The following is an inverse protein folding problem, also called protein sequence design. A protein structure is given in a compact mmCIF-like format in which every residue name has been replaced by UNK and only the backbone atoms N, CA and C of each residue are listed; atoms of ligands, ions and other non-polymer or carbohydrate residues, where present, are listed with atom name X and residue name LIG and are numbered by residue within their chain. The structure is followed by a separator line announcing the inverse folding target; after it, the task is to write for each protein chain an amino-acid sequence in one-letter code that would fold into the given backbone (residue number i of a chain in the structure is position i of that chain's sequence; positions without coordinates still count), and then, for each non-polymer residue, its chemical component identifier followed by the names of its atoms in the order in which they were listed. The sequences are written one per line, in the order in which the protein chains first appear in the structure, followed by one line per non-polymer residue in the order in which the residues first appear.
data_IF_044815385159
#
_entry.id   IF_044815385159
#
_cell.length_a   1.000
_cell.length_b   1.000
_cell.length_c   1.000
_cell.angle_alpha   90.00
_cell.angle_beta   90.00
_cell.angle_gamma   90.00
#
_symmetry.space_group_name_H-M   'P 1'
#
loop_
_entity.id
_entity.type
_entity.pdbx_description
1 polymer ?
#
# COMPACT_ATOMS: atom_id res chain seq x y z
N UNK A 1 21.49 78.29 -35.49
CA UNK A 1 21.27 77.83 -36.71
C UNK A 1 19.68 77.37 -36.94
N UNK A 2 18.94 78.16 -37.35
CA UNK A 2 17.23 77.50 -38.43
C UNK A 2 17.67 76.25 -39.10
N UNK A 3 16.25 75.73 -39.01
CA UNK A 3 14.69 75.81 -39.19
C UNK A 3 14.31 74.56 -38.32
N UNK A 4 13.32 74.62 -38.13
CA UNK A 4 11.59 74.98 -38.57
C UNK A 4 10.46 74.17 -39.09
N UNK A 5 9.79 73.92 -38.30
CA UNK A 5 7.83 73.54 -38.45
C UNK A 5 7.57 72.34 -39.71
N UNK A 6 6.69 71.57 -40.18
CA UNK A 6 5.37 71.87 -39.88
C UNK A 6 4.58 70.57 -40.10
N UNK A 7 3.35 70.68 -38.98
CA UNK A 7 1.91 70.63 -38.99
C UNK A 7 1.46 69.36 -40.13
N UNK A 8 0.21 69.18 -39.65
CA UNK A 8 -0.83 68.68 -38.41
C UNK A 8 -1.85 67.75 -39.53
N UNK A 9 -2.32 66.83 -38.42
CA UNK A 9 -4.05 66.27 -38.85
C UNK A 9 -4.20 65.90 -37.63
N UNK A 10 -5.53 66.48 -37.64
CA UNK A 10 -6.68 66.20 -36.46
C UNK A 10 -7.85 65.04 -36.97
N UNK A 11 -8.66 64.12 -36.30
CA UNK A 11 -9.27 63.61 -36.11
C UNK A 11 -10.20 63.01 -34.69
N UNK A 12 -10.61 63.70 -34.01
CA UNK A 12 -12.37 63.10 -33.80
C UNK A 12 -12.62 61.67 -33.52
N UNK A 13 -12.91 61.50 -31.92
CA UNK A 13 -14.08 61.46 -31.11
C UNK A 13 -14.55 60.85 -29.98
N UNK A 14 -14.97 62.31 -29.24
CA UNK A 14 -15.93 62.09 -27.70
C UNK A 14 -15.83 60.77 -27.37
N UNK A 15 -15.63 60.98 -26.00
CA UNK A 15 -16.09 59.67 -24.93
C UNK A 15 -17.21 59.94 -24.31
N UNK A 16 -17.74 58.96 -23.50
CA UNK A 16 -18.51 58.47 -22.45
C UNK A 16 -20.38 58.58 -22.82
N UNK A 17 -21.09 57.21 -21.69
CA UNK A 17 -20.90 56.89 -20.65
C UNK A 17 -21.85 55.29 -20.78
N UNK A 18 -21.14 54.37 -19.98
CA UNK A 18 -21.91 53.58 -19.05
C UNK A 18 -22.86 52.42 -19.71
N UNK A 19 -23.15 51.39 -18.96
CA UNK A 19 -22.85 50.46 -17.84
C UNK A 19 -22.89 48.83 -17.88
N UNK A 20 -22.40 48.46 -16.85
CA UNK A 20 -22.22 47.39 -16.60
C UNK A 20 -21.98 45.81 -16.90
N UNK A 21 -21.38 44.80 -15.67
CA UNK A 21 -21.50 43.47 -16.09
C UNK A 21 -19.80 43.03 -16.94
N UNK A 22 -18.87 42.58 -15.41
CA UNK A 22 -18.44 41.48 -15.29
C UNK A 22 -19.03 40.12 -16.15
N UNK A 23 -17.43 40.16 -16.95
CA UNK A 23 -17.46 38.72 -17.32
C UNK A 23 -15.78 38.04 -17.01
N UNK A 24 -15.71 36.83 -15.99
CA UNK A 24 -15.07 35.87 -15.70
C UNK A 24 -14.58 35.08 -17.25
N UNK A 25 -13.14 35.07 -17.67
CA UNK A 25 -13.24 34.30 -18.89
C UNK A 25 -12.93 33.01 -18.49
N UNK A 26 -13.90 31.70 -19.35
CA UNK A 26 -14.07 30.98 -18.83
C UNK A 26 -12.93 30.31 -20.15
N UNK A 27 -11.82 30.04 -19.53
CA UNK A 27 -10.62 28.91 -20.08
C UNK A 27 -11.13 27.77 -20.54
N UNK A 28 -12.49 27.83 -21.96
CA UNK A 28 -12.41 26.70 -22.38
C UNK A 28 -10.71 25.94 -22.70
N UNK A 29 -10.33 24.91 -21.53
CA UNK A 29 -9.18 23.64 -21.97
C UNK A 29 -10.22 23.00 -23.16
N UNK A 30 -9.85 23.02 -24.58
CA UNK A 30 -9.95 22.05 -25.34
C UNK A 30 -9.33 20.95 -24.62
N UNK A 31 -10.15 20.28 -24.69
CA UNK A 31 -9.37 18.93 -24.30
C UNK A 31 -9.52 18.09 -25.63
N UNK A 32 -8.35 17.44 -26.09
CA UNK A 32 -7.39 17.18 -27.56
C UNK A 32 -8.22 15.41 -26.81
N UNK A 33 -9.19 14.92 -27.23
CA UNK A 33 -9.29 13.47 -27.46
C UNK A 33 -8.70 13.03 -28.64
N UNK A 34 -7.15 12.79 -27.98
CA UNK A 34 -6.38 11.59 -28.81
C UNK A 34 -7.54 10.21 -29.05
N UNK A 35 -8.31 10.49 -30.05
CA UNK A 35 -8.62 8.99 -30.01
C UNK A 35 -7.81 8.09 -30.74
N UNK A 36 -7.06 7.44 -29.50
CA UNK A 36 -6.40 6.30 -29.47
C UNK A 36 -7.75 5.47 -30.21
N UNK A 37 -7.83 4.65 -31.58
CA UNK A 37 -8.63 4.12 -32.06
C UNK A 37 -8.66 2.78 -31.11
N UNK A 38 -9.84 2.74 -30.28
CA UNK A 38 -10.21 1.44 -29.27
C UNK A 38 -10.03 0.44 -30.81
N UNK A 39 -8.93 -0.56 -30.92
CA UNK A 39 -9.04 -1.69 -31.13
C UNK A 39 -10.25 -2.68 -30.14
N UNK A 40 -11.42 -2.71 -30.58
CA UNK A 40 -11.96 -3.59 -30.10
C UNK A 40 -11.31 -4.83 -30.57
N UNK A 41 -10.96 -5.23 -29.10
CA UNK A 41 -10.08 -6.89 -28.79
C UNK A 41 -11.68 -6.83 -27.91
N UNK A 42 -12.69 -8.22 -28.71
CA UNK A 42 -13.62 -8.57 -27.76
C UNK A 42 -12.76 -9.47 -26.85
N UNK A 43 -12.64 -8.71 -26.10
CA UNK A 43 -11.80 -9.97 -24.59
C UNK A 43 -12.98 -10.86 -24.40
N UNK A 44 -12.75 -12.12 -24.39
CA UNK A 44 -13.68 -13.08 -23.81
C UNK A 44 -14.27 -12.98 -22.31
N UNK A 45 -15.49 -13.35 -22.37
CA UNK A 45 -15.85 -13.45 -20.69
C UNK A 45 -14.85 -13.52 -20.07
N UNK A 46 -13.91 -13.20 -19.06
CA UNK A 46 -13.64 -14.01 -18.14
C UNK A 46 -14.38 -14.23 -17.35
N UNK A 47 -13.90 -15.69 -17.28
CA UNK A 47 -15.10 -16.58 -15.91
C UNK A 47 -14.39 -16.04 -14.82
N UNK A 48 -15.17 -15.47 -14.14
CA UNK A 48 -14.82 -14.89 -12.55
C UNK A 48 -14.89 -16.01 -11.52
N UNK A 49 -15.78 -16.97 -11.84
CA UNK A 49 -16.26 -18.38 -10.60
C UNK A 49 -17.07 -17.67 -9.88
N UNK A 50 -17.29 -15.98 -9.70
CA UNK A 50 -18.49 -15.84 -8.73
C UNK A 50 -20.24 -16.17 -8.67
N UNK A 51 -20.47 -16.45 -7.87
CA UNK A 51 -21.84 -16.90 -7.52
C UNK A 51 -22.94 -16.10 -7.44
N UNK A 52 -22.57 -14.53 -7.15
CA UNK A 52 -23.26 -13.24 -7.22
C UNK A 52 -24.71 -12.84 -8.76
N UNK A 53 -25.49 -13.18 -8.47
CA UNK A 53 -26.26 -13.02 -10.12
C UNK A 53 -26.74 -11.99 -10.12
N UNK A 54 -26.61 -10.98 -9.23
CA UNK A 54 -26.73 -9.35 -9.37
C UNK A 54 -25.85 -8.90 -9.88
N UNK A 55 -24.79 -9.35 -10.51
CA UNK A 55 -23.76 -8.61 -11.04
C UNK A 55 -23.01 -9.26 -12.34
N UNK A 56 -23.10 -9.17 -13.29
CA UNK A 56 -22.66 -9.73 -14.61
C UNK A 56 -20.86 -9.93 -14.73
N UNK A 57 -20.59 -10.98 -15.18
CA UNK A 57 -19.05 -11.03 -15.72
C UNK A 57 -18.42 -9.65 -16.49
N UNK A 58 -19.40 -9.42 -17.55
CA UNK A 58 -19.43 -7.71 -18.22
C UNK A 58 -18.77 -6.99 -17.40
N UNK A 59 -19.68 -6.40 -16.69
CA UNK A 59 -19.63 -5.41 -15.69
C UNK A 59 -18.35 -5.41 -14.09
N UNK A 60 -18.13 -6.62 -14.38
CA UNK A 60 -16.62 -7.32 -13.46
C UNK A 60 -15.53 -6.80 -14.61
N UNK A 61 -15.95 -6.95 -15.14
CA UNK A 61 -14.49 -6.65 -16.38
C UNK A 61 -14.51 -5.60 -16.09
N UNK A 62 -15.76 -4.68 -16.54
CA UNK A 62 -15.45 -3.16 -16.75
C UNK A 62 -14.73 -2.41 -14.97
N UNK A 63 -14.93 -3.21 -13.87
CA UNK A 63 -14.46 -2.64 -12.83
C UNK A 63 -13.26 -3.00 -13.09
N UNK A 64 -12.68 -3.95 -12.80
CA UNK A 64 -11.50 -4.66 -13.06
C UNK A 64 -10.78 -4.02 -13.92
N UNK A 65 -10.87 -3.89 -15.86
CA UNK A 65 -10.18 -3.54 -16.51
C UNK A 65 -9.69 -1.98 -16.33
N UNK A 66 -10.64 -1.23 -15.97
CA UNK A 66 -10.80 0.12 -15.43
C UNK A 66 -9.63 0.62 -14.58
N UNK A 67 -10.07 -0.32 -13.25
CA UNK A 67 -8.76 -0.36 -12.40
C UNK A 67 -7.04 -0.63 -12.93
N UNK A 68 -7.22 -1.93 -13.59
CA UNK A 68 -5.70 -2.26 -13.97
C UNK A 68 -5.05 -1.30 -15.23
N UNK A 69 -6.09 -0.97 -16.04
CA UNK A 69 -5.36 -0.19 -16.63
C UNK A 69 -5.11 1.36 -16.37
N UNK A 70 -6.01 1.57 -15.50
CA UNK A 70 -5.44 3.12 -14.85
C UNK A 70 -3.95 3.05 -13.96
N UNK A 71 -4.03 1.96 -13.21
CA UNK A 71 -2.81 1.69 -12.32
C UNK A 71 -1.53 1.04 -13.04
N UNK A 72 -1.79 1.08 -14.10
CA UNK A 72 -0.79 0.47 -15.33
C UNK A 72 -0.24 1.53 -16.26
N UNK A 73 -1.48 2.68 -16.44
CA UNK A 73 -1.06 3.96 -16.41
C UNK A 73 0.09 5.14 -15.71
N UNK A 74 -0.09 4.86 -14.30
CA UNK A 74 0.57 5.22 -13.59
C UNK A 74 1.95 4.60 -13.17
N UNK A 75 1.95 3.28 -13.23
CA UNK A 75 3.07 2.75 -13.79
C UNK A 75 4.44 3.32 -14.21
N UNK A 76 3.72 3.24 -15.19
CA UNK A 76 4.23 3.48 -16.65
C UNK A 76 4.61 5.19 -16.91
N UNK A 77 4.35 5.92 -16.08
CA UNK A 77 4.40 7.59 -15.46
C UNK A 77 3.80 8.57 -16.50
N UNK A 78 2.76 7.79 -17.12
CA UNK A 78 1.99 8.69 -18.31
C UNK A 78 0.75 8.99 -17.90
N UNK A 79 0.20 8.48 -16.37
CA UNK A 79 -0.68 9.32 -16.03
C UNK A 79 -1.17 10.77 -15.78
N UNK A 80 -2.15 11.48 -16.29
CA UNK A 80 -2.14 12.73 -15.72
C UNK A 80 -2.14 12.81 -14.15
N UNK A 81 -1.53 14.01 -13.83
CA UNK A 81 -1.96 14.85 -12.46
C UNK A 81 -2.61 16.11 -13.42
N UNK A 82 -2.54 16.88 -11.72
CA UNK A 82 -3.35 18.27 -12.02
C UNK A 82 -2.48 19.59 -12.79
N UNK A 83 -1.06 18.73 -12.41
CA UNK A 83 -0.12 19.83 -13.38
C UNK A 83 1.09 18.64 -13.92
N UNK A 84 1.41 18.51 -14.89
CA UNK A 84 1.66 17.16 -15.54
C UNK A 84 1.44 15.70 -15.14
N UNK A 85 2.38 15.20 -15.38
CA UNK A 85 2.06 13.72 -14.96
C UNK A 85 2.15 13.29 -13.73
N UNK A 86 1.68 12.25 -13.43
CA UNK A 86 2.06 11.47 -11.89
C UNK A 86 3.32 10.46 -11.98
N UNK A 87 4.10 10.48 -10.71
CA UNK A 87 5.21 10.02 -10.87
C UNK A 87 4.93 8.46 -11.69
N UNK A 88 6.34 8.03 -12.02
CA UNK A 88 5.73 6.03 -12.19
C UNK A 88 6.33 5.41 -10.95
N UNK A 89 5.47 4.27 -10.94
CA UNK A 89 5.52 3.11 -9.92
C UNK A 89 5.99 2.05 -10.18
N UNK A 90 7.08 1.58 -8.95
CA UNK A 90 7.40 0.72 -9.32
C UNK A 90 6.50 -0.27 -7.88
N UNK A 91 6.82 -1.72 -8.24
CA UNK A 91 5.87 -2.17 -7.07
C UNK A 91 4.04 -2.26 -7.40
N UNK A 92 3.85 -1.74 -9.17
CA UNK A 92 2.44 -1.39 -8.92
C UNK A 92 1.68 -2.67 -8.71
N UNK A 93 1.02 -3.67 -8.20
CA UNK A 93 0.32 -4.88 -8.19
C UNK A 93 -0.71 -4.74 -8.85
N UNK A 94 -1.17 -5.51 -9.90
CA UNK A 94 -2.24 -6.04 -10.68
C UNK A 94 -3.71 -6.05 -9.69
N UNK A 95 -4.77 -5.67 -9.76
CA UNK A 95 -5.75 -6.24 -9.20
C UNK A 95 -6.37 -7.53 -9.38
N UNK A 96 -6.28 -8.43 -8.90
CA UNK A 96 -7.59 -9.97 -8.86
C UNK A 96 -8.78 -9.61 -8.67
N UNK A 97 -10.10 -9.89 -9.22
CA UNK A 97 -11.10 -9.98 -8.68
C UNK A 97 -11.50 -11.27 -7.95
N UNK A 98 -11.81 -10.51 -6.56
CA UNK A 98 -12.47 -11.07 -5.35
C UNK A 98 -13.63 -11.27 -5.01
N UNK A 99 -14.12 -12.50 -5.30
CA UNK A 99 -15.66 -13.26 -4.89
C UNK A 99 -16.20 -12.73 -3.99
N UNK A 100 -14.98 -12.64 -2.79
CA UNK A 100 -16.10 -12.76 -1.28
C UNK A 100 -16.03 -11.29 -0.93
N UNK A 101 -15.00 -10.27 -1.25
CA UNK A 101 -15.11 -8.77 -1.59
C UNK A 101 -16.76 -8.49 -2.44
N UNK A 102 -16.71 -8.98 -3.62
CA UNK A 102 -17.40 -8.95 -4.49
C UNK A 102 -18.98 -8.99 -3.59
N UNK A 103 -19.00 -10.26 -3.35
CA UNK A 103 -20.12 -10.53 -2.11
C UNK A 103 -20.48 -9.64 -1.02
N UNK A 104 -19.57 -9.09 -0.26
CA UNK A 104 -19.88 -8.40 0.84
C UNK A 104 -20.16 -6.80 0.21
N UNK A 105 -19.24 -6.24 -0.88
CA UNK A 105 -20.02 -5.10 -1.72
C UNK A 105 -21.27 -5.34 -1.56
N UNK A 106 -21.88 -6.24 -2.30
CA UNK A 106 -23.78 -6.62 -2.62
C UNK A 106 -24.11 -6.49 -1.22
N UNK A 107 -23.87 -7.08 -0.36
CA UNK A 107 -24.80 -7.04 0.93
C UNK A 107 -24.64 -5.73 1.04
N UNK A 108 -23.38 -5.22 1.71
CA UNK A 108 -23.40 -4.14 1.95
C UNK A 108 -24.66 -2.82 0.98
N UNK A 109 -24.57 -2.72 0.50
CA UNK A 109 -25.10 -1.98 -0.66
C UNK A 109 -26.94 -2.84 -1.14
N UNK A 110 -27.19 -3.69 -0.55
CA UNK A 110 -28.12 -4.21 -0.80
C UNK A 110 -30.00 -3.65 -0.52
N UNK A 111 -29.71 -2.95 0.93
CA UNK A 111 -30.80 -1.79 1.12
C UNK A 111 -30.71 -1.02 0.30
N UNK A 112 -29.83 -0.34 -0.48
CA UNK A 112 -29.48 0.89 -1.34
C UNK A 112 -29.18 2.32 -0.45
N UNK A 113 -28.07 2.13 0.54
CA UNK A 113 -27.97 3.19 1.43
C UNK A 113 -27.95 4.51 1.02
N UNK A 114 -28.65 5.73 1.56
CA UNK A 114 -28.12 6.95 1.11
C UNK A 114 -26.66 7.11 1.40
N UNK A 115 -26.11 6.99 2.54
CA UNK A 115 -25.31 7.41 3.25
C UNK A 115 -24.67 5.80 4.11
N UNK A 116 -23.29 5.48 4.57
CA UNK A 116 -22.62 4.28 4.71
C UNK A 116 -21.92 5.13 5.82
N UNK A 117 -22.13 4.83 7.20
CA UNK A 117 -21.30 4.85 8.02
C UNK A 117 -19.76 4.25 7.81
N UNK A 118 -18.75 5.01 8.18
CA UNK A 118 -17.63 4.69 7.89
C UNK A 118 -17.28 3.52 9.28
N UNK A 119 -17.32 2.32 9.13
CA UNK A 119 -17.18 1.33 9.66
C UNK A 119 -15.54 1.17 9.47
N UNK A 120 -14.91 1.45 10.31
CA UNK A 120 -13.27 1.00 10.44
C UNK A 120 -12.79 -0.03 9.47
N UNK A 121 -11.62 0.11 8.80
CA UNK A 121 -10.97 -1.01 9.03
C UNK A 121 -10.88 -1.59 7.47
N UNK A 122 -11.69 -1.28 6.78
CA UNK A 122 -11.61 -1.64 5.25
C UNK A 122 -11.15 -0.44 4.07
N UNK A 123 -10.98 -0.28 2.89
CA UNK A 123 -10.62 0.56 1.73
C UNK A 123 -12.25 -0.08 0.84
N UNK A 124 -12.72 1.09 0.45
CA UNK A 124 -14.11 1.05 -0.01
C UNK A 124 -13.83 3.08 -1.19
N UNK A 125 -14.52 2.71 -1.95
CA UNK A 125 -15.41 3.20 -2.95
C UNK A 125 -16.67 3.51 -3.29
N UNK A 126 -17.71 4.40 -2.79
CA UNK A 126 -19.37 4.14 -2.61
C UNK A 126 -19.64 5.68 -3.31
N UNK A 127 -20.77 5.53 -4.09
CA UNK A 127 -21.39 6.40 -5.14
C UNK A 127 -22.41 6.33 -5.01
N UNK A 128 -23.59 6.97 -4.82
CA UNK A 128 -25.01 6.77 -5.13
C UNK A 128 -25.47 8.09 -5.93
N UNK A 129 -26.17 7.91 -7.12
CA UNK A 129 -26.95 8.73 -8.05
C UNK A 129 -28.10 8.48 -8.66
N UNK A 130 -28.49 9.48 -9.15
CA UNK A 130 -29.84 9.15 -9.55
C UNK A 130 -30.30 8.49 -11.33
N UNK A 131 -30.79 7.72 -11.64
CA UNK A 131 -30.81 7.56 -12.95
C UNK A 131 -32.00 7.64 -13.83
N UNK A 132 -32.35 7.63 -14.76
CA UNK A 132 -33.68 7.81 -15.65
C UNK A 132 -34.08 6.17 -15.72
N UNK A 133 -35.47 5.84 -16.01
CA UNK A 133 -35.44 4.57 -17.14
C UNK A 133 -34.46 4.36 -18.14
N UNK A 134 -34.62 2.79 -18.56
CA UNK A 134 -33.78 2.86 -19.12
C UNK A 134 -32.07 3.24 -18.98
N UNK A 135 -31.78 3.52 -18.47
CA UNK A 135 -30.24 3.80 -18.23
C UNK A 135 -29.49 2.98 -18.46
N UNK A 136 -28.25 3.26 -19.64
CA UNK A 136 -27.30 2.09 -19.90
C UNK A 136 -26.62 2.42 -18.25
N UNK A 137 -26.57 0.81 -17.68
CA UNK A 137 -25.94 1.34 -16.15
C UNK A 137 -24.22 0.67 -16.60
N UNK A 138 -23.86 0.72 -17.28
CA UNK A 138 -22.27 0.29 -18.03
C UNK A 138 -21.27 1.29 -18.13
N UNK A 139 -22.53 2.26 -18.51
CA UNK A 139 -22.14 3.80 -19.01
C UNK A 139 -21.87 4.32 -17.60
N UNK A 140 -22.79 4.80 -16.71
CA UNK A 140 -22.85 5.50 -15.63
C UNK A 140 -21.64 4.92 -14.39
N UNK A 141 -21.60 3.53 -14.48
CA UNK A 141 -20.81 3.07 -13.46
C UNK A 141 -19.17 2.79 -14.40
N UNK A 142 -19.10 3.37 -15.23
CA UNK A 142 -17.62 4.10 -16.24
C UNK A 142 -17.42 5.49 -15.87
N UNK A 143 -18.58 6.16 -16.24
CA UNK A 143 -18.19 8.11 -15.48
C UNK A 143 -17.78 7.82 -13.86
N UNK A 144 -18.46 6.60 -13.03
CA UNK A 144 -18.26 7.32 -11.39
C UNK A 144 -17.14 6.39 -11.21
N UNK A 145 -16.09 6.02 -11.87
CA UNK A 145 -15.32 5.48 -11.89
C UNK A 145 -14.09 6.13 -12.25
N UNK A 146 -14.55 6.92 -13.90
CA UNK A 146 -13.56 8.14 -13.85
C UNK A 146 -13.73 9.03 -13.06
N UNK A 147 -14.87 9.42 -12.03
CA UNK A 147 -14.58 10.20 -11.00
C UNK A 147 -13.93 10.45 -10.11
N UNK A 148 -13.77 8.90 -9.66
CA UNK A 148 -13.20 8.58 -8.47
C UNK A 148 -11.80 9.07 -8.65
N UNK A 149 -10.93 8.37 -10.07
CA UNK A 149 -9.90 8.32 -10.36
C UNK A 149 -9.58 9.88 -10.86
N UNK A 150 -10.39 10.56 -11.52
CA UNK A 150 -10.05 12.38 -11.97
C UNK A 150 -9.81 13.26 -10.81
N UNK A 151 -9.97 12.60 -9.25
CA UNK A 151 -9.51 13.55 -8.19
C UNK A 151 -7.98 13.56 -7.94
N UNK A 152 -7.45 13.00 -8.70
CA UNK A 152 -5.83 13.27 -8.80
C UNK A 152 -5.20 14.35 -10.03
N UNK A 153 -6.68 14.25 -10.78
CA UNK A 153 -6.24 15.22 -12.13
C UNK A 153 -6.84 16.45 -12.32
N UNK A 154 -8.11 16.80 -10.72
CA UNK A 154 -8.79 17.90 -10.48
C UNK A 154 -7.71 18.53 -9.24
N UNK A 155 -7.51 17.86 -8.26
CA UNK A 155 -7.04 18.40 -7.25
C UNK A 155 -5.34 17.99 -7.08
N UNK A 156 -4.67 17.77 -7.67
CA UNK A 156 -3.48 16.88 -7.83
C UNK A 156 -3.28 15.98 -6.17
N UNK A 157 -2.14 15.21 -6.92
CA UNK A 157 -0.70 14.75 -6.04
C UNK A 157 0.21 15.53 -5.63
N UNK A 158 0.11 16.49 -4.67
CA UNK A 158 1.49 16.76 -4.60
C UNK A 158 2.76 16.92 -4.18
N UNK A 159 2.55 15.88 -2.96
CA UNK A 159 3.71 15.51 -2.20
C UNK A 159 4.80 14.80 -3.04
N UNK A 160 5.28 14.73 -2.96
CA UNK A 160 7.30 14.62 -3.80
C UNK A 160 7.37 13.06 -3.85
N UNK A 161 6.70 12.16 -2.72
CA UNK A 161 6.82 10.91 -2.25
C UNK A 161 5.23 10.12 -2.79
N UNK A 162 4.29 10.82 -3.06
CA UNK A 162 3.08 10.45 -3.67
C UNK A 162 1.99 9.94 -2.47
N UNK A 163 2.53 10.43 -1.32
CA UNK A 163 1.81 10.12 -0.13
C UNK A 163 0.45 10.76 -0.11
N UNK A 164 -0.42 10.20 1.02
CA UNK A 164 -1.98 10.27 0.56
C UNK A 164 -1.87 11.37 2.25
N UNK A 165 -1.56 12.69 1.47
CA UNK A 165 -1.87 13.81 2.58
C UNK A 165 -3.48 14.72 3.02
N UNK A 166 -3.77 14.33 1.69
CA UNK A 166 -5.69 15.45 1.28
C UNK A 166 -6.33 14.05 1.13
N UNK A 167 -7.90 14.51 2.42
CA UNK A 167 -8.89 13.44 2.05
C UNK A 167 -9.95 13.82 0.94
N UNK A 168 -9.47 14.85 0.10
CA UNK A 168 -10.34 14.69 -1.37
C UNK A 168 -9.62 13.77 -2.13
N UNK A 169 -8.67 12.80 -2.08
CA UNK A 169 -7.88 11.77 -2.74
C UNK A 169 -8.38 10.91 -2.50
N UNK A 170 -9.53 10.37 -1.41
CA UNK A 170 -9.75 9.43 -1.29
C UNK A 170 -10.21 8.09 -2.03
N UNK A 171 -10.66 8.36 -2.90
CA UNK A 171 -11.31 7.29 -3.45
C UNK A 171 -10.05 6.85 -4.70
N UNK A 172 -9.46 7.71 -5.17
CA UNK A 172 -8.32 7.92 -5.81
C UNK A 172 -7.37 6.91 -5.26
N UNK A 173 -6.66 7.32 -4.04
CA UNK A 173 -5.94 6.52 -2.81
C UNK A 173 -6.15 4.79 -2.84
N UNK A 174 -7.55 4.90 -2.78
CA UNK A 174 -7.64 2.97 -2.71
C UNK A 174 -7.72 2.62 -3.81
N UNK A 175 -8.13 3.34 -5.61
CA UNK A 175 -7.68 2.77 -6.73
C UNK A 175 -6.32 2.62 -7.07
N UNK A 176 -5.40 3.26 -6.41
CA UNK A 176 -4.08 3.83 -7.08
C UNK A 176 -3.37 2.53 -6.29
N UNK A 177 -3.53 2.53 -4.66
CA UNK A 177 -2.34 1.88 -3.68
C UNK A 177 -1.99 0.71 -4.44
N UNK A 178 -0.69 0.63 -4.42
CA UNK A 178 0.28 0.01 -4.99
C UNK A 178 0.46 -1.58 -4.56
N UNK A 179 0.57 -1.59 -3.04
CA UNK A 179 0.41 -3.48 -2.19
C UNK A 179 -1.37 -3.57 -2.74
N UNK A 180 -2.64 -2.75 -2.86
CA UNK A 180 -3.25 -3.80 -3.69
C UNK A 180 -3.18 -5.11 -4.50
N UNK A 181 -3.77 -6.01 -4.30
CA UNK A 181 -4.35 -7.22 -4.88
C UNK A 181 -5.42 -7.55 -5.44
N UNK A 182 -6.26 -7.32 -4.61
CA UNK A 182 -7.90 -7.77 -4.52
C UNK A 182 -8.82 -6.67 -4.68
N UNK A 183 -10.04 -6.93 -5.66
CA UNK A 183 -10.58 -5.89 -6.17
C UNK A 183 -11.80 -7.06 -5.81
N UNK A 184 -13.51 -5.91 -4.99
CA UNK A 184 -14.65 -6.56 -5.87
C UNK A 184 -15.57 -5.20 -5.31
N UNK A 185 -16.19 -5.35 -6.52
CA UNK A 185 -17.35 -4.35 -6.50
C UNK A 185 -19.00 -4.85 -7.00
N UNK A 186 -19.78 -4.61 -6.42
CA UNK A 186 -20.96 -4.51 -6.58
C UNK A 186 -21.84 -3.15 -6.80
N UNK A 187 -22.90 -3.21 -7.71
CA UNK A 187 -24.00 -2.33 -7.94
C UNK A 187 -25.44 -2.90 -7.24
N UNK A 188 -26.15 -1.78 -7.20
CA UNK A 188 -27.68 -2.07 -7.09
C UNK A 188 -28.53 -0.64 -7.65
N UNK A 189 -29.57 -1.13 -8.52
CA UNK A 189 -30.52 -0.49 -8.87
C UNK A 189 -31.92 -0.50 -7.91
N UNK A 190 -32.01 0.47 -7.55
CA UNK A 190 -32.89 0.44 -6.19
C UNK A 190 -34.39 1.24 -6.79
N UNK A 191 -35.31 1.17 -6.60
CA UNK A 191 -36.78 2.06 -6.87
C UNK A 191 -36.88 2.98 -7.82
N UNK A 192 -36.19 1.85 -9.04
CA UNK A 192 -35.83 1.70 -10.50
C UNK A 192 -35.29 3.60 -10.88
N UNK A 193 -34.82 3.93 -10.20
CA UNK A 193 -34.31 5.80 -10.05
C UNK A 193 -33.39 6.09 -9.74
N UNK A 194 -32.76 5.01 -8.89
CA UNK A 194 -31.04 5.12 -8.11
C UNK A 194 -30.40 4.16 -8.05
N UNK A 195 -29.11 4.76 -8.63
CA UNK A 195 -27.78 3.65 -8.82
C UNK A 195 -27.05 3.19 -7.89
N UNK A 196 -26.62 2.76 -7.09
CA UNK A 196 -25.74 2.26 -5.64
C UNK A 196 -24.36 1.54 -6.70
N UNK A 197 -23.16 2.46 -6.31
CA UNK A 197 -22.08 1.93 -6.52
C UNK A 197 -21.07 1.44 -5.14
N UNK A 198 -20.64 0.55 -5.34
CA UNK A 198 -19.82 -0.03 -4.35
C UNK A 198 -18.34 -0.48 -4.90
N UNK A 199 -17.08 -0.01 -4.57
CA UNK A 199 -16.24 -1.23 -4.62
C UNK A 199 -15.09 -1.37 -3.04
N UNK A 200 -14.69 -2.37 -2.99
CA UNK A 200 -13.86 -2.90 -1.64
C UNK A 200 -12.76 -3.25 -2.13
N UNK A 201 -11.14 -2.74 -1.36
CA UNK A 201 -10.28 -3.00 -1.46
C UNK A 201 -9.46 -3.92 -0.52
N UNK A 202 -8.74 -4.62 -1.16
CA UNK A 202 -8.08 -5.60 0.33
C UNK A 202 -7.06 -5.39 0.96
N UNK A 203 -6.49 -3.57 0.54
CA UNK A 203 -5.59 -3.19 1.27
C UNK A 203 -6.33 -1.89 1.56
N UNK A 204 -5.57 -1.20 2.62
CA UNK A 204 -5.66 0.69 2.63
C UNK A 204 -4.83 1.41 2.05
N UNK A 205 -5.39 2.07 1.16
CA UNK A 205 -4.72 3.04 0.69
C UNK A 205 -4.79 4.69 1.01
N UNK A 206 -5.56 4.47 1.99
CA UNK A 206 -6.10 5.66 2.82
C UNK A 206 -5.46 6.13 4.10
N UNK A 207 -3.95 5.43 4.14
CA UNK A 207 -3.34 5.55 5.50
C UNK A 207 -2.43 7.23 5.36
N UNK A 208 -2.72 7.99 6.19
CA UNK A 208 -2.05 9.52 5.91
C UNK A 208 -0.87 9.37 6.88
N UNK A 209 -0.43 10.75 5.88
CA UNK A 209 1.19 10.61 5.05
C UNK A 209 2.17 9.19 4.99
N UNK A 210 1.25 8.27 4.54
CA UNK A 210 2.04 7.07 3.57
C UNK A 210 1.97 7.28 2.08
N UNK A 211 3.27 6.65 1.97
CA UNK A 211 2.71 6.63 0.02
C UNK A 211 1.64 6.35 -0.57
N UNK A 212 1.24 6.09 -1.10
CA UNK A 212 0.17 5.65 -1.76
C UNK A 212 1.18 4.63 -3.13
N UNK A 213 1.81 4.87 -3.52
CA UNK A 213 2.78 4.18 -4.01
C UNK A 213 4.09 5.35 -4.23
N UNK A 214 5.50 4.02 -4.07
CA UNK A 214 6.91 4.23 -4.36
C UNK A 214 7.23 4.76 -5.77
N UNK A 215 7.78 5.69 -5.76
CA UNK A 215 8.50 6.35 -7.58
C UNK A 215 9.23 5.12 -7.46
N UNK A 216 9.24 4.45 -8.89
CA UNK A 216 10.57 3.78 -9.43
C UNK A 216 10.13 3.48 -10.81
N UNK A 217 10.46 2.83 -11.63
CA UNK A 217 10.29 2.35 -13.23
C UNK A 217 8.96 0.92 -12.75
N UNK A 218 8.03 0.97 -13.62
CA UNK A 218 7.45 -0.33 -13.66
C UNK A 218 8.24 -1.34 -13.90
N UNK A 219 7.63 -2.79 -13.44
CA UNK A 219 8.48 -3.41 -13.33
C UNK A 219 8.62 -4.46 -14.81
N UNK A 220 9.70 -4.92 -15.13
CA UNK A 220 9.92 -5.35 -16.23
C UNK A 220 10.46 -7.61 -16.00
N UNK A 221 10.64 -7.53 -15.02
CA UNK A 221 10.79 -8.59 -14.51
C UNK A 221 10.45 -9.58 -12.96
N UNK A 222 10.26 -10.38 -12.73
CA UNK A 222 9.74 -10.97 -11.26
C UNK A 222 10.73 -10.00 -10.15
N UNK A 223 12.00 -10.25 -10.36
CA UNK A 223 12.82 -9.61 -9.32
C UNK A 223 12.84 -7.91 -8.85
N UNK A 224 11.90 -7.32 -9.78
CA UNK A 224 11.75 -6.02 -9.08
C UNK A 224 10.19 -5.86 -8.60
N UNK A 225 9.48 -7.17 -8.33
CA UNK A 225 8.57 -7.41 -7.55
C UNK A 225 8.47 -7.70 -6.23
N UNK A 226 9.10 -6.41 -6.01
CA UNK A 226 9.50 -6.89 -4.07
C UNK A 226 8.95 -6.47 -2.65
N UNK A 227 7.46 -6.23 -2.97
CA UNK A 227 6.45 -5.67 -1.67
C UNK A 227 5.96 -7.52 -1.33
N UNK A 228 5.89 -8.57 -2.28
CA UNK A 228 5.89 -9.67 -2.17
C UNK A 228 6.63 -10.71 -1.96
N UNK A 229 6.51 -11.65 -1.61
CA UNK A 229 7.39 -12.99 -2.21
C UNK A 229 6.67 -13.71 -3.01
N UNK A 230 7.03 -14.23 -4.03
CA UNK A 230 6.82 -15.41 -5.44
C UNK A 230 6.27 -14.30 -6.00
N UNK A 231 5.88 -12.92 -6.33
CA UNK A 231 5.33 -12.31 -7.17
C UNK A 231 6.11 -12.53 -8.49
N UNK A 232 5.51 -12.07 -9.78
CA UNK A 232 5.47 -12.11 -10.86
C UNK A 232 5.30 -10.74 -11.44
N UNK A 233 5.62 -9.94 -13.15
CA UNK A 233 5.72 -9.04 -13.32
C UNK A 233 4.59 -9.47 -14.97
N UNK A 234 4.36 -8.26 -15.34
CA UNK A 234 2.93 -8.47 -16.26
C UNK A 234 2.94 -7.09 -16.86
N UNK A 235 2.98 -6.89 -18.02
CA UNK A 235 3.55 -5.49 -19.07
C UNK A 235 3.77 -4.20 -17.84
N UNK A 236 4.31 -4.12 -16.58
CA UNK A 236 4.81 -2.83 -16.01
C UNK A 236 3.87 -3.23 -15.06
N UNK A 237 3.06 -3.80 -14.34
CA UNK A 237 2.26 -4.34 -13.22
C UNK A 237 2.47 -5.62 -12.97
N UNK A 238 2.86 -5.70 -11.72
CA UNK A 238 3.30 -6.82 -10.61
C UNK A 238 2.30 -8.07 -10.49
N UNK A 239 2.43 -8.95 -9.97
CA UNK A 239 0.97 -10.04 -9.88
C UNK A 239 1.82 -10.65 -8.78
N UNK A 240 0.22 -10.77 -7.69
CA UNK A 240 0.63 -11.81 -6.81
C UNK A 240 -0.83 -12.56 -6.70
N UNK A 241 -1.31 -13.69 -6.33
CA UNK A 241 -1.87 -14.33 -5.57
C UNK A 241 -3.19 -13.35 -5.10
N UNK A 242 -4.51 -13.82 -4.68
CA UNK A 242 -5.08 -13.18 -3.33
C UNK A 242 -4.89 -13.97 -2.30
N UNK A 243 -5.08 -13.38 -1.45
CA UNK A 243 -4.48 -13.59 0.04
C UNK A 243 -5.32 -14.84 0.58
N UNK A 244 -5.31 -15.86 0.83
CA UNK A 244 -6.05 -16.42 1.05
C UNK A 244 -6.94 -15.86 2.66
N UNK A 245 -8.41 -16.32 2.56
CA UNK A 245 -9.41 -15.96 3.48
C UNK A 245 -8.66 -16.48 4.74
N UNK A 246 -8.84 -15.73 5.86
CA UNK A 246 -8.71 -16.07 7.56
C UNK A 246 -9.87 -16.65 7.82
N UNK A 247 -9.42 -17.90 7.99
CA UNK A 247 -10.88 -18.83 8.50
C UNK A 247 -11.16 -18.79 10.15
N UNK A 248 -9.70 -17.74 10.73
CA UNK A 248 -9.89 -18.06 11.98
C UNK A 248 -9.42 -18.99 12.89
N UNK A 249 -8.16 -20.08 12.28
CA UNK A 249 -7.88 -20.67 12.56
C UNK A 249 -6.73 -20.95 13.54
N UNK A 250 -6.56 -21.27 14.72
CA UNK A 250 -5.62 -20.79 15.94
C UNK A 250 -4.80 -22.62 16.55
N UNK A 251 -4.35 -23.45 15.53
CA UNK A 251 -3.74 -24.31 15.71
C UNK A 251 -2.28 -24.38 15.83
N UNK A 252 -1.43 -23.27 15.54
CA UNK A 252 -0.19 -22.75 15.81
C UNK A 252 0.16 -22.57 17.18
N UNK A 253 -0.98 -21.73 17.61
CA UNK A 253 -0.91 -21.14 19.17
C UNK A 253 -2.04 -21.28 19.62
N UNK A 254 -2.67 -22.73 20.15
CA UNK A 254 -3.69 -23.35 20.29
C UNK A 254 -3.97 -22.10 21.96
N UNK A 255 -2.97 -22.19 23.14
CA UNK A 255 -3.35 -21.58 24.03
C UNK A 255 -3.62 -19.62 23.91
N UNK A 256 -3.32 -19.24 22.81
CA UNK A 256 -3.25 -17.58 22.63
C UNK A 256 -4.34 -17.23 22.20
N UNK A 257 -5.63 -16.47 22.88
CA UNK A 257 -6.42 -16.04 22.08
C UNK A 257 -5.89 -14.78 21.20
N UNK A 258 -6.84 -14.73 20.65
CA UNK A 258 -6.57 -12.81 19.78
C UNK A 258 -6.28 -12.80 18.34
N UNK A 259 -5.16 -14.00 17.94
CA UNK A 259 -4.38 -13.88 17.03
C UNK A 259 -4.38 -15.33 16.46
N UNK A 260 -4.56 -15.65 14.68
CA UNK A 260 -4.77 -16.67 13.93
C UNK A 260 -3.49 -17.17 12.99
N UNK A 261 -3.62 -18.25 12.51
CA UNK A 261 -2.60 -18.62 11.97
C UNK A 261 -2.09 -17.76 10.91
N UNK A 262 -3.73 -17.63 10.59
CA UNK A 262 -3.04 -16.34 8.82
C UNK A 262 -2.25 -15.33 9.22
N UNK A 263 -2.56 -14.43 10.32
CA UNK A 263 -1.88 -13.25 10.85
C UNK A 263 -0.01 -13.83 11.18
N UNK A 264 0.10 -14.61 11.88
CA UNK A 264 1.33 -15.14 12.51
C UNK A 264 2.06 -15.74 11.12
N UNK A 265 1.14 -16.22 10.31
CA UNK A 265 1.97 -16.43 8.96
C UNK A 265 2.46 -15.30 8.19
N UNK A 266 1.24 -14.52 8.29
CA UNK A 266 1.91 -13.71 7.36
C UNK A 266 3.26 -12.70 8.01
N UNK A 267 3.53 -12.16 9.65
CA UNK A 267 4.27 -12.06 10.08
C UNK A 267 5.47 -12.60 10.12
N UNK A 268 5.67 -13.71 10.19
CA UNK A 268 6.81 -15.02 9.97
C UNK A 268 7.19 -14.98 8.39
N UNK A 269 6.38 -14.79 7.83
CA UNK A 269 6.82 -14.74 5.97
C UNK A 269 7.48 -13.60 5.76
N UNK A 270 6.55 -12.70 6.07
CA UNK A 270 7.57 -10.94 5.42
C UNK A 270 8.88 -11.09 6.76
N UNK A 271 8.54 -11.30 7.55
CA UNK A 271 10.14 -11.16 8.66
C UNK A 271 11.11 -12.07 7.78
N UNK A 272 10.87 -12.90 7.42
CA UNK A 272 12.07 -13.97 6.67
C UNK A 272 12.34 -13.75 5.63
N UNK A 273 11.38 -13.21 4.77
CA UNK A 273 11.39 -13.09 3.13
C UNK A 273 12.10 -11.58 3.53
N UNK A 274 12.10 -10.36 3.91
CA UNK A 274 13.08 -9.04 4.38
C UNK A 274 14.40 -9.70 4.78
N UNK A 275 14.65 -10.64 5.71
CA UNK A 275 15.68 -11.19 6.28
C UNK A 275 16.54 -11.74 4.93
N UNK A 276 16.07 -12.72 4.17
CA UNK A 276 16.51 -13.22 3.23
C UNK A 276 17.24 -12.16 1.82
N UNK A 277 16.03 -10.95 1.78
CA UNK A 277 16.44 -10.16 0.65
C UNK A 277 17.88 -9.63 1.28
N UNK A 278 17.79 -8.93 2.38
CA UNK A 278 18.97 -8.01 3.23
C UNK A 278 20.33 -8.89 3.38
N UNK A 279 19.89 -10.24 3.84
CA UNK A 279 21.06 -10.99 3.24
C UNK A 279 21.72 -11.30 2.16
N UNK A 280 21.16 -11.22 0.72
CA UNK A 280 21.89 -11.31 -0.31
C UNK A 280 22.14 -10.23 -1.03
N UNK A 281 21.94 -9.42 -0.25
CA UNK A 281 21.83 -7.69 -0.56
C UNK A 281 21.36 -7.23 -1.59
N UNK A 282 20.12 -7.54 -2.08
CA UNK A 282 19.20 -7.19 -2.45
C UNK A 282 18.55 -5.45 -2.05
N UNK A 283 18.83 -5.34 -0.67
CA UNK A 283 17.81 -4.23 -0.04
C UNK A 283 18.20 -2.77 0.21
N UNK A 284 17.83 -1.65 -0.17
CA UNK A 284 18.72 -0.32 -0.36
C UNK A 284 18.88 0.17 0.50
N UNK A 285 19.79 0.75 0.80
CA UNK A 285 20.22 1.70 2.49
C UNK A 285 20.47 3.12 1.61
N UNK A 286 19.60 4.00 2.74
CA UNK A 286 19.64 5.00 2.42
C UNK A 286 21.16 5.85 2.43
N UNK A 287 21.78 5.48 3.11
CA UNK A 287 23.48 6.14 3.07
C UNK A 287 23.90 5.70 1.87
N UNK A 288 23.84 4.46 0.84
CA UNK A 288 24.25 4.34 -0.31
C UNK A 288 24.12 3.10 -1.00
N UNK A 289 23.98 2.63 -1.94
CA UNK A 289 23.81 1.07 -2.37
C UNK A 289 22.82 0.60 -2.13
N UNK A 290 23.23 -0.97 -1.41
CA UNK A 290 22.62 -1.74 -0.61
C UNK A 290 23.14 -2.35 0.35
N UNK A 291 22.37 -1.75 1.39
CA UNK A 291 22.67 -2.77 2.83
C UNK A 291 23.62 -4.11 2.38
N UNK A 292 25.05 -4.40 2.96
CA UNK A 292 25.82 -5.54 2.80
C UNK A 292 25.07 -6.83 3.52
N UNK A 293 25.80 -7.97 2.43
CA UNK A 293 25.19 -9.38 2.08
C UNK A 293 25.51 -9.81 3.69
N UNK A 294 24.48 -10.70 4.33
CA UNK A 294 24.72 -11.10 5.39
C UNK A 294 25.22 -12.94 5.39
N UNK A 295 25.96 -13.28 6.40
CA UNK A 295 26.59 -15.04 5.91
C UNK A 295 26.14 -15.94 7.18
N UNK A 296 25.44 -15.67 7.87
CA UNK A 296 25.34 -16.10 9.09
C UNK A 296 23.24 -15.75 9.48
N UNK A 297 22.29 -14.83 8.74
CA UNK A 297 21.27 -14.75 9.39
C UNK A 297 20.37 -16.05 9.30
N UNK A 298 20.18 -15.85 10.76
CA UNK A 298 19.26 -16.79 11.21
C UNK A 298 17.56 -16.94 10.42
N UNK A 299 16.91 -17.60 9.96
CA UNK A 299 15.55 -17.97 9.74
C UNK A 299 14.61 -18.18 11.04
N UNK A 300 13.64 -16.62 11.15
CA UNK A 300 13.02 -16.78 11.93
C UNK A 300 11.64 -18.34 12.05
N UNK A 301 11.51 -18.80 13.46
CA UNK A 301 10.61 -19.17 13.57
C UNK A 301 9.47 -18.89 14.62
N UNK A 302 7.94 -18.74 14.67
CA UNK A 302 6.94 -18.77 15.62
C UNK A 302 7.13 -18.76 17.04
N UNK A 303 7.11 -18.44 18.09
CA UNK A 303 6.95 -18.41 19.33
C UNK A 303 5.79 -18.20 19.76
N UNK A 304 5.63 -19.17 20.72
CA UNK A 304 3.96 -19.07 21.18
C UNK A 304 3.66 -18.26 22.67
N UNK A 305 5.11 -18.91 23.02
CA UNK A 305 5.92 -18.08 24.50
C UNK A 305 5.95 -16.38 24.29
N UNK A 306 6.44 -16.02 23.17
CA UNK A 306 6.90 -14.64 22.43
C UNK A 306 5.66 -14.00 21.86
N UNK A 307 4.63 -14.51 21.60
CA UNK A 307 3.33 -14.14 20.90
C UNK A 307 2.26 -13.75 22.38
N UNK A 308 2.41 -14.71 23.62
CA UNK A 308 1.75 -14.46 24.49
C UNK A 308 2.48 -13.30 25.29
N UNK A 309 3.37 -13.01 25.52
CA UNK A 309 3.99 -11.54 25.69
C UNK A 309 3.42 -10.86 24.85
N UNK A 310 3.64 -10.21 23.45
CA UNK A 310 3.28 -9.61 22.76
C UNK A 310 1.71 -9.34 22.87
N UNK A 311 0.58 -9.94 23.11
CA UNK A 311 -0.31 -10.19 23.61
C UNK A 311 -0.94 -9.06 24.93
N UNK A 312 0.01 -9.56 25.69
CA UNK A 312 -0.10 -9.25 26.81
C UNK A 312 -0.22 -7.54 26.94
N UNK A 313 1.12 -7.18 26.29
CA UNK A 313 1.15 -5.91 26.23
C UNK A 313 0.22 -5.16 25.33
N UNK A 314 -0.14 -5.96 23.72
CA UNK A 314 -1.00 -4.82 23.12
C UNK A 314 -2.14 -4.61 23.73
N UNK A 315 -2.98 -5.45 24.23
CA UNK A 315 -4.08 -5.19 25.32
C UNK A 315 -4.57 -4.64 25.60
N UNK A 316 -3.37 -4.11 26.53
CA UNK A 316 -3.22 -2.65 27.32
C UNK A 316 -4.18 -1.42 26.49
N UNK A 317 -3.82 -1.51 25.14
CA UNK A 317 -4.01 -0.47 24.35
C UNK A 317 -3.16 0.83 24.74
N UNK A 318 -2.27 0.96 24.96
CA UNK A 318 -1.22 2.42 24.62
C UNK A 318 -0.27 2.05 24.02
N UNK A 319 -0.14 2.84 23.26
CA UNK A 319 0.68 2.89 22.20
C UNK A 319 1.90 3.74 22.92
N UNK A 320 3.22 2.79 23.41
CA UNK A 320 4.44 3.07 24.24
C UNK A 320 5.05 1.21 24.15
N UNK A 321 6.45 1.57 24.50
CA UNK A 321 6.83 0.12 24.74
C UNK A 321 6.58 -0.12 26.01
N UNK A 322 7.09 -1.80 25.96
CA UNK A 322 6.44 -2.59 27.52
C UNK A 322 8.17 -1.73 28.05
N UNK A 323 8.05 -2.47 29.17
CA UNK A 323 9.04 -2.30 30.13
C UNK A 323 9.82 -3.77 29.34
N UNK A 324 11.28 -3.69 30.46
CA UNK A 324 12.36 -4.95 30.39
C UNK A 324 11.58 -5.92 31.00
N UNK A 325 10.66 -5.52 32.38
CA UNK A 325 10.54 -6.61 33.07
C UNK A 325 9.47 -7.42 32.36
N UNK A 326 8.70 -6.87 31.88
CA UNK A 326 7.32 -7.26 31.07
C UNK A 326 7.75 -8.49 29.84
N UNK A 327 8.71 -8.21 29.45
CA UNK A 327 9.64 -8.94 28.06
C UNK A 327 11.04 -9.43 28.19
N UNK A 328 11.42 -9.93 29.74
CA UNK A 328 12.78 -10.44 29.81
C UNK A 328 13.57 -10.84 28.57
N UNK A 329 14.76 -10.28 28.25
CA UNK A 329 15.09 -11.04 27.52
C UNK A 329 15.07 -10.60 25.77
N UNK A 330 13.99 -10.00 25.59
CA UNK A 330 13.21 -9.51 24.63
C UNK A 330 13.16 -8.66 23.88
N UNK A 331 13.45 -7.97 22.44
CA UNK A 331 13.11 -6.70 22.08
C UNK A 331 11.79 -6.76 21.36
N UNK A 332 11.26 -5.37 20.92
CA UNK A 332 9.96 -5.01 20.69
C UNK A 332 9.99 -4.09 19.82
N UNK A 333 9.07 -4.16 18.68
CA UNK A 333 8.45 -3.57 17.49
C UNK A 333 7.36 -3.15 17.68
N UNK A 334 6.47 -1.52 17.95
CA UNK A 334 5.70 -1.47 17.90
C UNK A 334 4.64 -0.32 16.48
N UNK A 335 3.56 -0.73 16.22
CA UNK A 335 2.95 -0.04 15.58
C UNK A 335 1.52 0.35 15.22
N UNK A 336 1.16 1.77 15.21
CA UNK A 336 -0.44 1.95 15.09
C UNK A 336 -0.79 2.75 14.00
N UNK A 337 -2.32 2.40 13.92
CA UNK A 337 -2.92 3.23 13.35
C UNK A 337 -4.37 3.56 13.73
N UNK A 338 -5.09 5.39 13.29
CA UNK A 338 -6.24 5.64 14.07
C UNK A 338 -7.33 4.88 13.05
N UNK A 339 -6.82 4.24 12.12
CA UNK A 339 -8.05 3.16 11.68
C UNK A 339 -8.19 2.23 12.19
N UNK A 340 -9.68 2.35 12.75
CA UNK A 340 -10.24 1.30 14.07
C UNK A 340 -10.76 0.00 12.81
N UNK A 341 -10.30 -1.28 13.48
CA UNK A 341 -10.88 -2.90 13.03
C UNK A 341 -10.26 -3.45 12.27
N UNK A 342 -8.92 -2.63 11.70
CA UNK A 342 -8.21 -3.00 10.46
C UNK A 342 -7.76 -4.16 10.31
N UNK A 343 -8.13 -4.96 9.05
CA UNK A 343 -7.86 -6.60 9.05
C UNK A 343 -7.05 -6.78 9.60
N UNK A 344 -6.52 -7.86 10.08
CA UNK A 344 -5.24 -8.17 11.35
C UNK A 344 -4.10 -8.62 10.21
N UNK A 345 -4.35 -8.97 9.18
CA UNK A 345 -3.23 -9.06 7.83
C UNK A 345 -2.80 -7.70 7.31
N UNK A 346 -3.43 -7.40 7.06
CA UNK A 346 -3.13 -5.98 6.82
C UNK A 346 -2.43 -5.34 7.47
N UNK A 347 -3.10 -5.24 8.99
CA UNK A 347 -1.99 -4.12 10.39
C UNK A 347 -0.92 -4.74 10.16
N UNK A 348 -0.63 -6.36 10.09
CA UNK A 348 0.52 -7.15 10.50
C UNK A 348 1.52 -6.33 9.03
N UNK A 349 0.84 -6.43 7.66
CA UNK A 349 1.74 -6.31 6.75
C UNK A 349 1.87 -5.12 6.60
N UNK A 350 1.02 -3.67 6.77
CA UNK A 350 1.65 -2.56 7.06
C UNK A 350 2.73 -2.16 8.24
N UNK A 351 2.47 -2.93 9.29
CA UNK A 351 3.82 -2.56 10.39
C UNK A 351 4.95 -3.42 9.74
N UNK A 352 5.07 -4.63 9.15
CA UNK A 352 6.42 -5.00 8.80
C UNK A 352 6.95 -3.94 7.61
N UNK A 353 6.16 -3.53 6.70
CA UNK A 353 6.69 -2.70 6.06
C UNK A 353 7.27 -1.32 6.48
N UNK A 354 6.51 -0.96 7.50
CA UNK A 354 7.09 0.80 8.23
C UNK A 354 8.29 0.23 8.98
N UNK A 355 8.41 -0.84 10.18
CA UNK A 355 9.66 -0.98 9.82
C UNK A 355 10.39 -1.09 9.39
N UNK A 356 10.63 -1.97 8.77
CA UNK A 356 11.77 -2.48 7.58
C UNK A 356 12.10 -1.51 6.87
N UNK A 357 11.19 -0.42 6.24
CA UNK A 357 11.53 1.15 5.51
C UNK A 357 12.03 2.18 6.02
N UNK A 358 12.30 1.93 7.61
CA UNK A 358 13.26 2.77 8.03
C UNK A 358 14.55 2.57 7.10
N UNK A 359 15.14 1.64 6.75
CA UNK A 359 16.62 0.98 6.00
C UNK A 359 16.71 2.22 4.75
N UNK A 360 15.39 2.13 4.14
CA UNK A 360 15.25 2.94 2.84
C UNK A 360 15.43 4.09 2.94
N UNK A 361 14.96 4.84 3.60
CA UNK A 361 14.59 6.12 4.37
C UNK A 361 15.84 6.81 5.32
N UNK A 362 16.42 6.27 6.66
CA UNK A 362 17.04 6.95 7.38
C UNK A 362 18.73 5.88 6.79
N UNK A 363 19.07 4.72 6.91
CA UNK A 363 19.67 3.96 6.50
C UNK A 363 20.67 3.92 8.03
N UNK A 364 21.96 2.50 7.05
CA UNK A 364 22.91 1.97 8.62
C UNK A 364 24.45 2.71 8.19
N UNK A 365 24.24 2.26 6.41
CA UNK A 365 25.72 2.52 6.10
C UNK A 365 26.39 0.87 5.78
N UNK A 366 27.85 0.72 5.16
CA UNK A 366 28.58 -0.25 4.85
C UNK A 366 29.23 -1.17 5.92
N UNK A 367 28.67 -0.11 6.98
CA UNK A 367 29.83 -1.16 8.42
C UNK A 367 28.69 -2.15 9.37
N UNK A 368 27.74 -1.92 8.74
CA UNK A 368 26.21 -2.95 9.25
C UNK A 368 26.36 -2.91 10.81
N UNK A 369 26.76 -1.19 11.62
CA UNK A 369 27.36 -1.30 13.00
C UNK A 369 26.22 -0.69 13.80
N UNK A 370 25.60 -1.13 14.58
CA UNK A 370 24.50 -0.01 15.27
C UNK A 370 25.18 0.86 16.31
N UNK A 371 25.39 1.86 15.72
CA UNK A 371 25.88 2.92 16.58
C UNK A 371 25.08 3.75 17.50
N UNK A 372 25.95 4.63 18.79
CA UNK A 372 25.04 5.70 19.19
C UNK A 372 24.81 6.89 18.34
N UNK A 373 25.39 7.25 17.38
CA UNK A 373 25.37 8.04 16.05
C UNK A 373 24.22 7.65 15.73
N UNK A 374 23.66 6.47 15.16
CA UNK A 374 22.77 6.10 14.23
C UNK A 374 21.62 5.59 15.39
N UNK A 375 21.29 5.29 16.15
CA UNK A 375 20.43 4.96 17.20
C UNK A 375 19.25 6.08 17.84
N UNK A 376 20.27 7.12 18.11
CA UNK A 376 19.74 8.95 18.97
C UNK A 376 19.97 9.78 17.50
N UNK A 377 19.67 9.25 16.20
CA UNK A 377 19.62 10.53 15.51
C UNK A 377 18.23 11.10 15.61
N UNK A 378 18.31 12.57 15.50
CA UNK A 378 17.15 13.60 15.36
C UNK A 378 16.17 13.36 14.10
N UNK A 379 15.07 12.16 14.79
CA UNK A 379 13.56 12.32 13.86
C UNK A 379 14.10 11.23 12.51
N UNK A 380 14.89 9.97 13.06
CA UNK A 380 15.41 8.97 12.37
C UNK A 380 15.64 7.98 12.91
N UNK A 381 13.99 7.18 13.38
CA UNK A 381 13.90 6.12 13.93
C UNK A 381 14.48 4.87 12.80
N UNK A 382 15.68 3.82 13.50
CA UNK A 382 16.09 2.54 12.79
C UNK A 382 16.56 1.34 13.60
N UNK A 383 15.62 1.86 14.86
CA UNK A 383 15.78 0.35 15.77
C UNK A 383 14.57 -0.44 15.19
N UNK A 384 13.89 0.04 14.79
CA UNK A 384 13.01 -1.27 13.95
C UNK A 384 13.28 -1.98 13.04
N UNK A 385 14.07 -1.86 12.02
CA UNK A 385 14.44 -2.05 11.06
C UNK A 385 16.03 -3.53 11.88
N UNK A 386 16.14 -2.36 12.47
CA UNK A 386 17.79 -3.54 13.05
C UNK A 386 17.27 -4.54 13.98
N UNK A 387 16.42 -4.79 14.73
CA UNK A 387 15.70 -6.05 15.21
C UNK A 387 15.22 -7.27 14.41
N UNK A 388 14.54 -6.42 13.33
CA UNK A 388 14.08 -7.18 11.99
C UNK A 388 15.48 -8.01 11.63
N UNK A 389 16.60 -7.11 10.84
CA UNK A 389 16.98 -7.44 10.55
C UNK A 389 18.42 -8.49 11.57
N UNK A 390 18.65 -8.38 12.80
CA UNK A 390 19.35 -9.22 13.56
C UNK A 390 19.83 -10.60 13.66
N UNK A 391 21.35 -10.58 13.33
CA UNK A 391 21.13 -11.93 12.73
C UNK A 391 20.94 -12.84 13.53
N UNK A 392 21.10 -13.00 14.99
CA UNK A 392 21.09 -14.10 16.48
C UNK A 392 19.58 -14.24 16.95
N UNK A 393 18.71 -12.98 16.57
CA UNK A 393 17.31 -13.17 16.65
C UNK A 393 16.50 -14.37 15.71
N UNK A 394 15.86 -14.89 16.18
CA UNK A 394 15.28 -16.00 15.97
C UNK A 394 14.29 -16.50 15.94
N UNK A 395 13.10 -15.99 17.17
CA UNK A 395 12.01 -16.09 17.86
C UNK A 395 11.33 -14.96 17.79
N UNK A 396 9.99 -15.49 16.56
CA UNK A 396 8.91 -14.25 16.59
C UNK A 396 7.93 -14.23 17.09
N UNK A 397 7.57 -13.27 17.92
CA UNK A 397 5.87 -13.84 18.18
C UNK A 397 5.03 -12.32 18.19
N UNK A 398 3.78 -12.29 17.45
CA UNK A 398 3.35 -11.02 17.47
C UNK A 398 1.45 -11.03 17.98
N UNK A 399 1.30 -9.95 18.27
CA UNK A 399 -0.08 -9.49 18.06
C UNK A 399 -0.58 -8.69 17.33
N UNK A 400 -1.91 -8.24 16.98
CA UNK A 400 -2.70 -7.03 16.43
C UNK A 400 -3.78 -7.18 17.23
N UNK A 401 -3.84 -6.16 17.82
CA UNK A 401 -5.26 -5.53 18.64
C UNK A 401 -5.77 -4.58 18.50
N UNK A 402 -6.88 -4.72 18.31
CA UNK A 402 -8.37 -3.49 17.74
C UNK A 402 -8.65 -2.79 19.31
N UNK A 403 -7.98 -1.36 19.34
CA UNK A 403 -7.68 -1.00 20.44
C UNK A 403 -9.17 0.34 20.42
N UNK A 404 -9.66 0.91 21.35
CA UNK A 404 -11.24 1.78 21.00
C UNK A 404 -10.23 2.71 20.23
N UNK A 405 -9.45 3.24 19.86
CA UNK A 405 -9.10 4.41 19.10
C UNK A 405 -8.01 4.10 17.99
N UNK A 406 -8.01 3.08 18.22
CA UNK A 406 -6.50 2.79 16.80
C UNK A 406 -6.51 1.14 16.96
N UNK A 407 -6.00 0.84 15.54
CA UNK A 407 -5.57 -0.96 15.59
C UNK A 407 -4.20 -0.69 15.88
N UNK A 408 -3.82 -1.72 16.66
CA UNK A 408 -2.57 -1.57 17.23
C UNK A 408 -1.37 -3.16 17.05
N UNK A 409 -0.21 -2.80 16.16
CA UNK A 409 0.20 -4.30 16.14
C UNK A 409 1.82 -4.22 17.36
N UNK A 410 1.93 -5.32 17.99
CA UNK A 410 3.24 -5.24 18.44
C UNK A 410 4.10 -6.56 17.81
N UNK A 411 5.29 -6.81 17.96
CA UNK A 411 6.05 -7.46 17.61
C UNK A 411 6.67 -7.87 18.59
N UNK A 412 7.07 -9.17 19.56
CA UNK A 412 8.31 -9.25 20.42
C UNK A 412 9.44 -9.96 19.54
N UNK A 413 10.66 -10.18 20.06
CA UNK A 413 11.86 -10.46 18.93
C UNK A 413 12.83 -11.19 20.64
N UNK A 414 13.31 -12.83 20.37
CA UNK A 414 14.07 -12.95 21.12
C UNK A 414 14.82 -14.08 20.53
N UNK A 415 16.46 -14.41 20.96
CA UNK A 415 17.21 -13.40 22.04
C UNK A 415 17.12 -11.82 21.63
N UNK A 416 17.09 -11.09 22.68
CA UNK A 416 17.09 -9.55 22.18
C UNK A 416 17.90 -9.03 21.53
N UNK A 417 17.35 -7.90 20.40
CA UNK A 417 19.07 -7.56 19.76
C UNK A 417 19.08 -5.96 19.79
N UNK A 418 19.27 -5.18 18.74
CA UNK A 418 19.95 -3.45 19.02
C UNK A 418 20.97 -3.45 19.90
N UNK A 419 21.81 -4.13 20.08
CA UNK A 419 23.17 -3.74 20.86
C UNK A 419 23.86 -2.75 20.39
N UNK A 420 24.26 -1.61 20.92
CA UNK A 420 24.73 -0.41 20.53
C UNK A 420 26.13 -1.19 20.48
N UNK A 421 26.79 -0.91 19.25
CA UNK A 421 28.36 -1.24 19.10
C UNK A 421 28.73 -2.50 18.57
N UNK A 422 27.30 -3.35 18.24
CA UNK A 422 27.41 -4.24 17.76
C UNK A 422 26.90 -4.36 16.13
N UNK A 423 27.11 -5.52 15.48
CA UNK A 423 27.07 -5.40 14.19
C UNK A 423 25.54 -6.20 14.19
N UNK A 424 24.48 -5.49 13.17
CA UNK A 424 23.25 -6.02 13.15
C UNK A 424 23.40 -7.05 12.79
N UNK A 425 24.53 -7.65 11.57
CA UNK A 425 24.43 -8.89 11.22
C UNK A 425 25.78 -9.09 10.45
N UNK A 426 26.40 -10.39 10.40
CA UNK A 426 27.66 -10.43 10.29
C UNK A 426 27.68 -10.49 8.78
N UNK A 427 28.59 -9.51 8.64
CA UNK A 427 28.81 -9.17 6.83
C UNK A 427 29.30 -10.37 6.41
N UNK A 428 28.89 -10.76 5.23
CA UNK A 428 29.61 -12.03 4.31
C UNK A 428 28.90 -12.42 3.25
N UNK A 429 29.66 -13.54 2.36
CA UNK A 429 28.57 -13.93 1.40
C UNK A 429 27.32 -15.16 2.31
N UNK A 430 25.94 -15.28 1.83
CA UNK A 430 25.13 -16.26 2.28
C UNK A 430 25.35 -17.54 2.36
N UNK A 431 25.07 -18.48 3.49
CA UNK A 431 25.06 -19.61 3.47
C UNK A 431 24.95 -20.46 2.30
N UNK A 432 25.63 -21.35 1.45
CA UNK A 432 25.33 -22.39 0.36
C UNK A 432 25.26 -23.85 1.14
N UNK A 433 26.16 -24.02 2.62
CA UNK A 433 25.77 -25.32 2.69
C UNK A 433 25.96 -25.43 4.51
N UNK A 434 25.74 -25.98 5.02
CA UNK A 434 25.49 -26.40 6.67
C UNK A 434 26.51 -25.46 7.39
N UNK A 435 27.45 -26.11 6.72
CA UNK A 435 28.82 -26.10 7.96
C UNK A 435 29.18 -24.18 7.88
N UNK A 436 28.24 -23.49 7.00
CA UNK A 436 28.21 -21.69 6.94
C UNK A 436 27.58 -21.63 7.98
N UNK A 437 26.45 -21.98 8.74
CA UNK A 437 25.61 -21.57 9.42
C UNK A 437 26.05 -21.88 10.87
N UNK A 438 25.47 -21.43 11.97
CA UNK A 438 26.50 -21.18 13.40
C UNK A 438 25.99 -22.72 13.78
N UNK A 439 26.74 -23.47 14.76
CA UNK A 439 26.33 -24.66 15.37
C UNK A 439 25.85 -25.90 14.76
N UNK A 440 24.83 -26.58 14.85
CA UNK A 440 24.13 -27.53 14.05
C UNK A 440 23.10 -27.24 13.11
N UNK A 441 22.63 -25.94 12.54
CA UNK A 441 22.01 -25.28 11.99
C UNK A 441 22.33 -25.25 10.24
N UNK A 442 21.21 -25.80 9.91
CA UNK A 442 21.38 -26.32 8.16
C UNK A 442 20.74 -24.66 7.23
N UNK A 443 21.42 -24.45 5.96
CA UNK A 443 21.54 -23.55 4.93
C UNK A 443 20.30 -23.74 4.44
N UNK A 444 19.30 -22.95 4.16
CA UNK A 444 18.83 -22.45 3.01
C UNK A 444 19.13 -22.46 1.88
N UNK A 445 19.70 -22.37 0.72
CA UNK A 445 20.65 -21.60 -0.31
C UNK A 445 20.12 -21.08 -0.97
N UNK A 446 18.76 -21.41 -1.24
CA UNK A 446 17.48 -20.82 -1.93
C UNK A 446 17.21 -19.34 -1.12
N UNK A 447 17.81 -19.04 -0.01
CA UNK A 447 16.94 -18.44 0.95
C UNK A 447 18.17 -17.73 1.82
N UNK A 448 19.23 -17.93 1.77
CA UNK A 448 20.58 -17.48 2.14
C UNK A 448 20.41 -17.22 3.75
N UNK A 449 19.81 -17.90 4.32
CA UNK A 449 19.07 -18.25 5.57
C UNK A 449 19.47 -19.55 6.72
N UNK A 450 19.90 -19.29 7.26
CA UNK A 450 20.18 -20.57 8.50
C UNK A 450 19.24 -20.89 9.40
N UNK A 451 18.80 -22.14 9.10
CA UNK A 451 17.37 -22.95 10.21
C UNK A 451 18.04 -23.06 11.36
N UNK A 452 17.33 -22.68 12.09
CA UNK A 452 17.43 -23.00 13.38
C UNK A 452 16.52 -24.19 14.07
N UNK A 453 16.72 -24.91 14.56
CA UNK A 453 15.87 -26.72 14.81
C UNK A 453 15.02 -26.26 15.59
#
# INVERSE_FOLDING_TARGET
MFPSTMKFAYGTTQWSYTFDRLLYPAIICMIAICAVQSRDIPREPQAFGCRNPEITNSIRSLFLNFHNDARLRVAKGVEPNRYGYLHPAKNMYKLQWDCNLEQKAQNLIAGCPQWMRIAGGMSRNFYTTYIRPNSNTSDIIAGILSKWWGEASVYGVSDPENKYTNTILYNFANMVHSSTTGIGCAYKVCDKSRLTVMCLYNKIGYIFDRPMWETGSACRSASECTTYPGSSCSDGLCIKGLEPPDYGYNTICPSNADMTDAVRRKFLEMHNYLRSRVAKGLEKDAMGGNAPKASKMLKMVYDCNVEASAIRHSRKCVYQHSTWNDRPGMRENIYSTSILNVDKINVAEVAVAFWWDELKKYGIGPANRLTNELMYRPNKEIAHYTQMAWDRTFRLGCSVQHCPSFSYAVCHYSPAGNNINEMIYTIGDPCKVDQQCPGRYTCSPSEGLCNVA
#
